data_IF_790588399451
#
_entry.id   IF_790588399451
#
_cell.length_a   1.000
_cell.length_b   1.000
_cell.length_c   1.000
_cell.angle_alpha   90.00
_cell.angle_beta   90.00
_cell.angle_gamma   90.00
#
_symmetry.space_group_name_H-M   'P 1'
#
loop_
_entity.id
_entity.type
_entity.pdbx_description
1 polymer ?
#
# COMPACT_ATOMS: atom_id res chain seq x y z
N UNK A 1 7.34 2.50 -30.30
CA UNK A 1 6.82 2.67 -29.11
C UNK A 1 5.66 1.73 -28.38
N UNK A 2 6.16 1.31 -27.47
CA UNK A 2 5.28 0.00 -26.77
C UNK A 2 3.65 0.57 -26.24
N UNK A 3 2.91 0.12 -26.63
CA UNK A 3 1.43 1.01 -26.73
C UNK A 3 1.17 0.56 -25.56
N UNK A 4 0.38 0.55 -24.45
CA UNK A 4 -0.36 -0.55 -23.72
C UNK A 4 -1.91 -0.46 -23.73
N UNK A 5 -2.13 -0.75 -24.38
CA UNK A 5 -3.84 -1.21 -24.98
C UNK A 5 -4.61 -1.95 -24.31
N UNK A 6 -4.22 -2.95 -23.79
CA UNK A 6 -5.29 -4.59 -22.89
C UNK A 6 -3.98 -4.95 -21.93
N UNK A 7 -4.50 -5.93 -21.29
CA UNK A 7 -3.71 -6.45 -19.73
C UNK A 7 -2.74 -7.23 -20.73
N UNK A 8 -2.36 -7.87 -21.70
CA UNK A 8 -1.16 -8.81 -22.42
C UNK A 8 -0.23 -7.62 -22.46
N UNK A 9 -0.43 -6.40 -23.05
CA UNK A 9 0.64 -5.23 -23.10
C UNK A 9 0.97 -4.99 -21.82
N UNK A 10 0.07 -4.79 -20.67
CA UNK A 10 0.71 -4.40 -19.35
C UNK A 10 1.51 -5.41 -18.79
N UNK A 11 0.73 -6.93 -18.96
CA UNK A 11 2.10 -8.06 -18.88
C UNK A 11 3.30 -7.92 -18.91
N UNK A 12 3.27 -7.97 -20.43
CA UNK A 12 4.73 -7.89 -21.01
C UNK A 12 5.45 -6.78 -20.69
N UNK A 13 5.10 -5.84 -20.44
CA UNK A 13 5.81 -4.33 -20.16
C UNK A 13 6.29 -4.73 -18.73
N UNK A 14 5.29 -5.13 -17.76
CA UNK A 14 5.50 -4.96 -16.15
C UNK A 14 6.88 -6.27 -16.36
N UNK A 15 6.56 -6.99 -16.76
CA UNK A 15 7.68 -8.44 -16.83
C UNK A 15 9.45 -7.70 -16.87
N UNK A 16 9.33 -6.67 -17.57
CA UNK A 16 10.76 -5.88 -17.70
C UNK A 16 11.53 -5.63 -16.11
N UNK A 17 10.31 -5.60 -14.99
CA UNK A 17 10.68 -5.17 -13.89
C UNK A 17 11.13 -6.35 -13.08
N UNK A 18 10.67 -7.75 -13.39
CA UNK A 18 10.78 -8.45 -13.07
C UNK A 18 9.71 -9.75 -13.08
N UNK A 19 9.55 -10.86 -12.02
CA UNK A 19 8.52 -11.43 -12.06
C UNK A 19 6.85 -11.11 -11.54
N UNK A 20 5.78 -11.51 -11.65
CA UNK A 20 4.59 -10.71 -11.14
C UNK A 20 4.65 -11.50 -10.13
N UNK A 21 4.16 -10.61 -9.06
CA UNK A 21 3.16 -11.30 -8.02
C UNK A 21 1.93 -11.30 -8.16
N UNK A 22 1.02 -12.36 -7.56
CA UNK A 22 -0.26 -12.64 -8.01
C UNK A 22 -0.92 -11.49 -7.02
N UNK A 23 -2.18 -11.27 -7.27
CA UNK A 23 -2.61 -10.36 -6.07
C UNK A 23 -3.46 -10.79 -4.92
N UNK A 24 -3.15 -9.85 -3.65
CA UNK A 24 -3.44 -10.43 -2.65
C UNK A 24 -4.70 -10.59 -2.51
N UNK A 25 -5.20 -11.27 -1.26
CA UNK A 25 -6.65 -11.64 -1.27
C UNK A 25 -7.58 -10.21 -0.87
N UNK A 26 -8.69 -10.46 -1.63
CA UNK A 26 -9.04 -9.76 -1.50
C UNK A 26 -11.31 -10.40 -0.30
N UNK A 27 -11.57 -8.79 -0.25
CA UNK A 27 -12.60 -9.12 0.37
C UNK A 27 -14.10 -10.13 0.15
N UNK A 28 -14.30 -10.29 -1.41
CA UNK A 28 -15.07 -11.07 -1.83
C UNK A 28 -14.42 -12.48 -2.25
N UNK A 29 -13.00 -12.72 -2.30
CA UNK A 29 -12.53 -14.03 -2.82
C UNK A 29 -12.82 -14.55 -3.97
N UNK A 30 -12.92 -13.68 -5.04
CA UNK A 30 -12.83 -13.66 -6.62
C UNK A 30 -11.55 -13.02 -7.58
N UNK A 31 -11.53 -13.60 -8.50
CA UNK A 31 -10.52 -12.88 -9.62
C UNK A 31 -11.11 -12.24 -10.34
N UNK A 32 -11.14 -11.25 -10.34
CA UNK A 32 -11.67 -10.21 -11.03
C UNK A 32 -11.49 -10.22 -12.94
N UNK A 33 -10.75 -10.96 -12.71
CA UNK A 33 -9.32 -10.85 -14.18
C UNK A 33 -9.21 -12.01 -14.25
N UNK A 34 -9.69 -13.29 -14.67
CA UNK A 34 -9.30 -14.93 -14.58
C UNK A 34 -8.37 -14.97 -15.36
N UNK A 35 -8.04 -14.33 -16.32
CA UNK A 35 -7.12 -14.50 -17.86
C UNK A 35 -6.14 -14.10 -17.51
N UNK A 36 -6.28 -13.22 -16.98
CA UNK A 36 -4.79 -12.23 -16.27
C UNK A 36 -4.37 -11.92 -14.52
N UNK A 37 -4.18 -13.71 -13.69
CA UNK A 37 -4.85 -13.35 -12.41
C UNK A 37 -3.62 -12.33 -11.79
N UNK A 38 -2.71 -11.92 -12.12
CA UNK A 38 -1.73 -11.16 -11.83
C UNK A 38 -1.87 -9.60 -11.95
N UNK A 39 -3.46 -9.36 -12.59
CA UNK A 39 -3.90 -7.88 -12.53
C UNK A 39 -4.51 -8.03 -11.29
N UNK A 40 -4.77 -7.10 -10.72
CA UNK A 40 -5.26 -6.74 -9.49
C UNK A 40 -6.38 -5.52 -10.22
N UNK A 41 -7.69 -5.78 -10.58
CA UNK A 41 -8.28 -4.77 -10.96
C UNK A 41 -9.34 -3.92 -9.94
N UNK A 42 -8.89 -2.24 -9.88
CA UNK A 42 -8.81 -1.44 -8.94
C UNK A 42 -10.74 -1.13 -10.00
N UNK A 43 -11.76 -1.00 -9.07
CA UNK A 43 -12.62 -0.21 -10.26
C UNK A 43 -14.26 -0.11 -9.16
N UNK A 44 -14.43 1.29 -8.67
CA UNK A 44 -15.73 1.30 -8.98
C UNK A 44 -17.47 0.97 -9.38
N UNK A 45 -16.66 0.54 -10.43
CA UNK A 45 -18.12 0.63 -11.53
C UNK A 45 -18.63 -0.99 -11.18
N UNK A 46 -20.05 -1.82 -11.59
CA UNK A 46 -20.90 -2.48 -10.88
C UNK A 46 -21.37 -2.60 -12.48
N UNK A 47 -21.85 -3.97 -11.94
CA UNK A 47 -22.84 -5.05 -13.14
C UNK A 47 -23.90 -3.94 -13.18
N UNK A 48 -25.09 -4.50 -13.83
CA UNK A 48 -26.57 -3.80 -13.74
C UNK A 48 -27.43 -4.66 -12.89
N UNK A 49 -26.84 -5.78 -11.97
CA UNK A 49 -26.69 -6.49 -11.14
C UNK A 49 -26.65 -6.34 -10.05
N UNK A 50 -25.60 -4.99 -9.84
CA UNK A 50 -24.96 -3.90 -8.17
C UNK A 50 -23.50 -5.14 -8.09
N UNK A 51 -23.26 -5.94 -9.00
CA UNK A 51 -21.82 -6.98 -8.50
C UNK A 51 -20.64 -6.11 -8.92
N UNK A 52 -19.51 -5.93 -8.22
CA UNK A 52 -18.44 -5.04 -8.56
C UNK A 52 -17.71 -6.00 -9.28
N UNK A 53 -17.19 -4.94 -10.06
CA UNK A 53 -15.92 -6.25 -11.73
C UNK A 53 -14.69 -5.38 -11.39
N UNK A 54 -14.23 -4.95 -9.85
CA UNK A 54 -12.88 -4.77 -9.85
C UNK A 54 -13.14 -4.73 -8.16
N UNK A 55 -11.79 -4.78 -7.45
CA UNK A 55 -11.45 -4.35 -6.05
C UNK A 55 -11.33 -2.60 -5.93
N UNK A 56 -11.62 -2.64 -4.59
CA UNK A 56 -11.72 -1.67 -3.50
C UNK A 56 -13.03 -0.70 -3.53
N UNK A 57 -13.41 -0.89 -4.57
CA UNK A 57 -14.63 0.01 -4.77
C UNK A 57 -14.64 1.37 -4.71
N UNK A 58 -15.84 2.48 -4.18
CA UNK A 58 -15.43 4.07 -4.59
C UNK A 58 -15.24 4.59 -3.13
N UNK A 59 -14.52 4.23 -2.16
CA UNK A 59 -14.43 4.33 -0.85
C UNK A 59 -12.82 4.75 -1.09
N UNK A 60 -12.16 5.55 0.27
CA UNK A 60 -10.71 6.12 0.26
C UNK A 60 -10.17 4.76 0.17
N UNK A 61 -9.00 4.57 0.09
CA UNK A 61 -8.11 4.04 0.16
C UNK A 61 -6.89 4.45 1.29
N UNK A 62 -6.71 4.36 2.42
CA UNK A 62 -5.88 4.86 3.07
C UNK A 62 -4.49 4.74 2.85
N UNK A 63 -3.72 5.77 3.80
CA UNK A 63 -2.12 4.96 3.80
C UNK A 63 -1.44 3.76 3.74
N UNK A 64 -0.96 3.39 2.32
CA UNK A 64 -0.07 1.98 2.57
C UNK A 64 0.96 1.94 2.01
N UNK A 65 1.78 1.08 2.04
CA UNK A 65 2.52 0.42 0.68
C UNK A 65 1.67 -1.24 0.43
N UNK A 66 2.13 -1.69 -0.90
CA UNK A 66 1.24 -2.94 -1.39
C UNK A 66 2.29 -4.02 -0.78
N UNK A 67 1.05 -4.88 -0.13
CA UNK A 67 1.19 -6.48 0.47
C UNK A 67 2.06 -6.53 1.20
N UNK A 68 2.47 -5.60 1.99
CA UNK A 68 3.83 -5.66 2.94
C UNK A 68 3.87 -6.16 4.04
N UNK A 69 1.93 -6.84 3.90
CA UNK A 69 1.69 -8.22 5.74
C UNK A 69 2.61 -9.36 4.72
N UNK A 70 3.33 -9.79 3.65
CA UNK A 70 4.20 -10.57 3.33
C UNK A 70 5.35 -10.53 3.99
N UNK A 71 6.14 -11.25 4.09
CA UNK A 71 7.80 -11.63 4.65
C UNK A 71 8.62 -11.05 3.64
N UNK A 72 8.22 -10.89 2.09
CA UNK A 72 8.80 -10.41 0.81
C UNK A 72 7.84 -9.59 -0.05
N UNK A 73 7.55 -8.47 0.29
CA UNK A 73 6.45 -7.52 -0.52
C UNK A 73 7.02 -7.26 -1.68
N UNK A 74 6.37 -6.97 -2.61
CA UNK A 74 6.79 -6.61 -4.03
C UNK A 74 7.75 -5.47 -4.04
N UNK A 75 8.36 -5.27 -4.95
CA UNK A 75 9.61 -4.63 -4.89
C UNK A 75 8.91 -2.71 -6.01
N UNK A 76 8.06 -3.28 -6.82
CA UNK A 76 7.00 -2.11 -7.99
C UNK A 76 6.25 -2.56 -7.76
N UNK A 77 4.88 -1.61 -7.62
CA UNK A 77 3.81 -1.07 -8.29
C UNK A 77 3.75 -0.70 -9.43
N UNK A 78 2.50 -1.20 -9.72
CA UNK A 78 2.45 -0.37 -11.57
C UNK A 78 0.86 -0.23 -11.43
N UNK A 79 0.49 0.83 -11.86
CA UNK A 79 -1.07 1.04 -12.09
C UNK A 79 -1.43 1.82 -13.18
N UNK A 80 -2.24 1.06 -14.10
CA UNK A 80 -2.34 2.04 -15.41
C UNK A 80 -3.59 2.44 -15.84
N UNK A 81 -4.23 3.14 -15.90
CA UNK A 81 -5.37 3.79 -16.03
C UNK A 81 -6.56 3.48 -17.05
N UNK A 82 -7.46 2.95 -17.01
CA UNK A 82 -8.10 2.52 -18.35
C UNK A 82 -9.03 3.39 -18.55
N UNK A 83 -10.07 3.74 -17.21
CA UNK A 83 -11.37 4.75 -16.74
C UNK A 83 -10.37 5.79 -15.96
N UNK A 84 -10.90 7.22 -16.04
CA UNK A 84 -10.71 7.77 -14.85
C UNK A 84 -12.06 8.93 -14.65
N UNK A 85 -12.11 8.91 -13.26
CA UNK A 85 -13.24 9.44 -12.83
C UNK A 85 -13.38 11.02 -12.91
N UNK A 86 -14.15 12.02 -13.23
CA UNK A 86 -13.89 13.60 -13.27
C UNK A 86 -13.42 13.98 -12.09
N UNK A 87 -12.20 14.17 -11.54
CA UNK A 87 -11.81 15.62 -10.70
C UNK A 87 -12.06 14.58 -9.52
N UNK A 88 -11.35 13.09 -9.40
CA UNK A 88 -12.10 12.06 -8.00
C UNK A 88 -10.68 11.16 -8.83
N UNK A 89 -10.50 10.27 -7.31
CA UNK A 89 -9.68 8.99 -7.46
C UNK A 89 -8.06 9.62 -7.26
N UNK A 90 -7.85 10.86 -7.28
CA UNK A 90 -6.27 10.93 -7.55
C UNK A 90 -5.61 10.11 -6.44
N UNK A 91 -4.04 9.71 -6.67
CA UNK A 91 -3.58 9.11 -6.04
C UNK A 91 -2.26 10.06 -5.26
N UNK A 92 -1.91 9.81 -4.45
CA UNK A 92 -1.15 10.63 -2.93
C UNK A 92 0.24 9.77 -2.88
N UNK A 93 1.56 10.32 -3.09
CA UNK A 93 2.35 9.17 -2.65
C UNK A 93 3.19 10.15 -1.42
N UNK A 94 3.79 9.04 -0.34
CA UNK A 94 4.43 9.89 0.59
C UNK A 94 6.18 9.12 0.49
N UNK A 95 7.19 9.92 0.35
CA UNK A 95 8.55 9.53 0.51
C UNK A 95 8.74 9.24 1.86
N UNK A 96 9.05 7.95 2.28
CA UNK A 96 9.44 7.47 3.01
C UNK A 96 11.43 7.59 4.06
N UNK A 97 11.94 8.09 2.58
CA UNK A 97 13.54 8.70 3.02
C UNK A 97 12.89 10.05 3.58
N UNK A 98 12.23 11.19 2.56
CA UNK A 98 12.06 12.41 2.98
C UNK A 98 11.46 11.98 4.68
N UNK A 99 10.40 11.40 5.05
CA UNK A 99 9.26 11.28 6.24
C UNK A 99 10.25 11.01 6.70
N UNK A 100 11.74 10.00 6.92
CA UNK A 100 12.40 9.67 7.82
C UNK A 100 13.23 10.64 8.83
N UNK A 101 13.77 11.72 7.88
CA UNK A 101 14.61 12.99 7.69
C UNK A 101 13.78 14.13 8.28
N UNK A 102 12.45 14.36 7.96
CA UNK A 102 11.96 14.98 9.10
C UNK A 102 11.27 14.76 10.41
N UNK A 103 11.62 13.32 10.73
CA UNK A 103 11.35 13.18 12.02
C UNK A 103 12.28 13.69 13.01
N UNK A 104 11.37 14.34 14.50
CA UNK A 104 12.23 14.67 15.20
C UNK A 104 13.66 13.80 15.82
N UNK A 105 14.23 14.02 16.26
CA UNK A 105 15.96 13.53 16.98
C UNK A 105 15.51 12.11 17.54
N UNK A 106 14.42 12.53 18.70
CA UNK A 106 13.98 11.94 19.86
C UNK A 106 13.10 10.70 19.52
N UNK A 107 12.71 11.06 18.18
CA UNK A 107 11.39 9.39 17.56
C UNK A 107 12.51 8.81 16.60
N UNK A 108 13.26 9.04 16.05
CA UNK A 108 14.05 8.52 14.98
C UNK A 108 15.12 7.68 16.16
N UNK A 109 15.47 7.97 17.19
CA UNK A 109 16.09 7.84 18.41
C UNK A 109 15.22 6.03 18.82
N UNK A 110 14.07 6.24 18.76
CA UNK A 110 12.79 5.45 19.46
C UNK A 110 12.68 4.49 18.86
N UNK A 111 12.53 4.84 17.03
CA UNK A 111 12.02 3.77 16.07
C UNK A 111 12.94 3.11 15.33
N UNK A 112 14.19 3.72 15.56
CA UNK A 112 14.79 3.02 14.68
C UNK A 112 15.17 1.22 14.53
N UNK A 113 15.13 0.50 15.76
CA UNK A 113 15.38 -0.45 16.59
C UNK A 113 13.59 -1.29 16.63
N UNK A 114 13.05 -0.40 16.33
CA UNK A 114 11.51 -1.49 16.31
C UNK A 114 11.13 -2.01 14.93
N UNK A 115 10.56 -3.06 15.42
CA UNK A 115 9.67 -3.79 14.68
C UNK A 115 8.01 -3.53 14.27
N UNK A 116 7.65 -3.87 13.37
CA UNK A 116 6.34 -3.15 13.45
C UNK A 116 5.98 -4.70 12.48
N UNK A 117 4.32 -5.18 13.03
CA UNK A 117 3.66 -6.16 12.66
C UNK A 117 2.69 -5.59 11.45
N UNK A 118 2.99 -5.83 10.19
CA UNK A 118 1.70 -5.38 9.00
C UNK A 118 0.57 -6.07 8.95
N UNK A 119 -0.64 -5.72 9.18
CA UNK A 119 -1.86 -6.47 9.16
C UNK A 119 -2.12 -6.70 7.67
N UNK A 120 -2.62 -8.46 8.16
CA UNK A 120 -2.78 -8.96 6.55
C UNK A 120 -4.18 -9.08 6.38
N UNK A 121 -4.87 -8.72 7.39
CA UNK A 121 -6.61 -9.10 7.95
C UNK A 121 -7.55 -7.91 6.79
N UNK A 122 -6.69 -6.89 7.18
CA UNK A 122 -7.95 -6.13 5.58
C UNK A 122 -7.12 -5.91 4.60
N UNK A 123 -8.01 -5.12 3.91
CA UNK A 123 -7.34 -4.67 2.69
C UNK A 123 -6.95 -3.05 3.14
N UNK A 124 -6.72 -1.97 2.06
CA UNK A 124 -6.48 -0.43 1.77
C UNK A 124 -7.63 0.07 1.72
N UNK A 125 -9.14 -0.18 1.88
CA UNK A 125 -10.29 -0.10 2.29
C UNK A 125 -10.53 -0.12 3.59
N UNK A 126 -9.95 -0.78 4.07
CA UNK A 126 -10.30 -0.64 6.07
C UNK A 126 -11.17 -2.70 5.86
N UNK A 127 -11.77 -3.04 4.55
CA UNK A 127 -12.16 -4.60 4.49
C UNK A 127 -11.68 -5.39 4.89
N UNK A 128 -12.38 -6.27 5.90
CA UNK A 128 -11.82 -7.51 6.26
C UNK A 128 -11.92 -8.72 4.63
N UNK A 129 -10.42 -9.18 5.16
CA UNK A 129 -10.17 -9.85 3.73
C UNK A 129 -10.79 -11.32 3.82
N UNK A 130 -11.47 -12.08 2.91
CA UNK A 130 -12.05 -13.35 3.23
C UNK A 130 -11.12 -14.04 3.60
N UNK A 131 -11.69 -15.11 4.54
CA UNK A 131 -11.04 -16.48 5.31
C UNK A 131 -10.23 -15.47 6.46
N UNK A 132 -10.59 -14.29 6.78
CA UNK A 132 -9.80 -13.82 8.06
C UNK A 132 -10.82 -12.88 9.36
N UNK A 133 -10.80 -13.54 10.22
CA UNK A 133 -10.94 -13.16 11.75
C UNK A 133 -10.63 -11.47 12.04
N UNK A 134 -11.92 -10.84 12.58
CA UNK A 134 -11.60 -9.39 13.10
C UNK A 134 -10.45 -9.88 14.35
N UNK A 135 -9.48 -8.91 14.65
CA UNK A 135 -8.74 -9.28 15.77
C UNK A 135 -9.44 -8.06 16.57
N UNK A 136 -9.41 -8.71 17.80
CA UNK A 136 -10.01 -7.86 18.79
C UNK A 136 -8.91 -6.89 19.81
N UNK A 137 -7.07 -7.02 19.55
CA UNK A 137 -6.25 -6.18 19.83
C UNK A 137 -5.51 -5.70 18.90
N UNK A 138 -4.68 -4.93 18.25
CA UNK A 138 -3.58 -4.54 17.57
C UNK A 138 -2.34 -5.52 17.85
N UNK A 139 -2.23 -6.29 19.03
CA UNK A 139 -0.92 -7.05 19.06
C UNK A 139 -1.23 -8.48 18.54
N UNK A 140 -2.16 -8.70 18.50
CA UNK A 140 -2.94 -10.08 18.02
C UNK A 140 -2.67 -9.93 16.62
N UNK A 141 -2.52 -8.59 15.42
CA UNK A 141 -2.71 -8.98 14.23
C UNK A 141 -2.32 -9.53 13.16
N UNK A 142 -2.50 -10.45 12.81
CA UNK A 142 -2.15 -11.58 11.63
C UNK A 142 -1.06 -11.02 10.78
N UNK A 143 0.11 -10.92 10.18
CA UNK A 143 0.71 -10.49 9.07
C UNK A 143 2.28 -10.48 9.51
N UNK A 144 3.18 -9.76 8.60
CA UNK A 144 4.70 -10.17 8.16
C UNK A 144 5.23 -8.94 9.72
N UNK A 145 6.39 -9.55 10.02
CA UNK A 145 6.79 -8.45 11.37
C UNK A 145 8.31 -7.58 10.41
N UNK A 146 8.59 -6.55 10.37
CA UNK A 146 9.77 -5.79 9.47
C UNK A 146 9.61 -4.78 10.09
N UNK A 147 11.31 -4.20 9.98
CA UNK A 147 12.01 -3.16 10.75
C UNK A 147 11.01 -2.10 10.56
N UNK A 148 10.74 -1.20 11.42
CA UNK A 148 9.90 0.26 10.94
C UNK A 148 10.85 1.06 10.12
N UNK A 149 12.38 0.73 10.16
CA UNK A 149 13.10 1.58 9.79
C UNK A 149 14.39 0.73 9.07
N UNK A 150 14.29 1.06 7.62
CA UNK A 150 15.26 0.33 6.69
C UNK A 150 16.42 1.06 6.30
N UNK A 151 17.61 0.42 6.50
CA UNK A 151 18.69 1.23 5.73
C UNK A 151 18.93 0.81 4.16
N UNK A 152 18.82 1.70 2.57
CA UNK A 152 18.82 1.45 1.99
C UNK A 152 20.75 1.00 1.73
N UNK A 153 21.06 0.06 1.56
CA UNK A 153 22.65 -0.72 1.32
C UNK A 153 23.07 0.03 0.06
N UNK A 154 22.80 0.52 -0.85
CA UNK A 154 23.34 1.35 -2.05
C UNK A 154 23.80 2.40 -1.38
N UNK A 155 23.16 3.57 -0.71
CA UNK A 155 23.52 4.90 -0.51
C UNK A 155 23.34 4.89 1.17
N UNK A 156 23.07 4.13 2.00
CA UNK A 156 23.21 4.63 3.53
C UNK A 156 22.46 5.27 3.93
N UNK A 157 21.21 5.39 3.22
CA UNK A 157 20.05 6.38 3.62
C UNK A 157 19.04 4.99 4.43
N UNK A 158 18.06 6.19 5.41
CA UNK A 158 17.14 5.44 6.14
C UNK A 158 16.12 6.18 5.71
N UNK A 159 15.08 4.86 5.90
CA UNK A 159 13.50 4.93 5.32
C UNK A 159 12.90 4.30 6.51
N UNK A 160 11.61 4.76 6.63
CA UNK A 160 10.29 4.26 6.98
C UNK A 160 9.85 3.15 6.20
N UNK A 161 9.52 2.24 7.26
CA UNK A 161 8.78 1.51 6.77
C UNK A 161 7.65 0.67 7.05
N UNK A 162 6.48 1.32 7.16
CA UNK A 162 5.42 1.51 8.25
C UNK A 162 4.44 0.86 7.57
N UNK A 163 4.09 -0.02 6.25
CA UNK A 163 2.70 -0.73 5.86
C UNK A 163 2.09 0.33 5.98
N UNK A 164 0.43 0.26 6.65
CA UNK A 164 -1.00 0.62 7.34
C UNK A 164 -0.58 0.83 8.28
N UNK A 165 -1.99 1.89 8.65
CA UNK A 165 -3.29 2.12 9.83
C UNK A 165 -4.16 1.99 9.35
N UNK A 166 -5.04 0.84 9.85
CA UNK A 166 -5.36 0.71 11.28
C UNK A 166 -4.34 -0.78 11.55
N UNK A 167 -4.43 -1.40 12.63
CA UNK A 167 -4.30 -2.64 13.24
C UNK A 167 -2.39 -2.92 13.37
N UNK A 168 -1.69 -2.06 12.49
CA UNK A 168 -0.27 -1.96 12.53
C UNK A 168 0.31 -2.12 14.31
N UNK A 169 1.13 -3.02 14.73
CA UNK A 169 1.69 -2.78 16.06
C UNK A 169 2.61 -3.01 16.22
N UNK A 170 3.79 -1.97 17.12
CA UNK A 170 5.02 -2.04 17.52
C UNK A 170 5.40 -3.20 18.32
N UNK A 171 6.01 -4.06 18.00
CA UNK A 171 6.72 -5.14 19.00
C UNK A 171 7.15 -4.57 19.98
N UNK A 172 6.92 -5.30 21.36
CA UNK A 172 7.40 -5.46 22.78
C UNK A 172 6.67 -4.14 23.86
N UNK A 173 5.93 -3.19 22.94
CA UNK A 173 5.34 -1.96 23.56
C UNK A 173 3.86 -2.19 24.10
N UNK A 174 3.64 -1.38 25.25
CA UNK A 174 2.52 -1.66 25.62
C UNK A 174 1.19 -1.23 24.43
N UNK A 175 0.02 -1.75 24.30
CA UNK A 175 -0.80 -0.96 23.31
C UNK A 175 -1.25 0.04 23.22
N UNK A 176 -1.16 1.09 24.08
CA UNK A 176 -0.96 2.47 24.53
C UNK A 176 0.15 2.95 23.71
N UNK A 177 1.36 2.68 24.00
CA UNK A 177 2.80 3.57 23.46
C UNK A 177 2.65 2.66 22.35
N UNK A 178 2.51 1.64 21.56
CA UNK A 178 2.86 1.13 20.59
C UNK A 178 1.28 2.15 19.18
N UNK A 179 0.48 2.69 20.09
CA UNK A 179 -0.48 3.54 18.92
C UNK A 179 -0.06 4.32 19.39
N UNK A 180 0.16 5.29 20.50
CA UNK A 180 0.69 6.82 20.76
C UNK A 180 2.00 6.96 19.79
N UNK A 181 3.22 6.22 19.48
CA UNK A 181 4.67 6.01 18.56
C UNK A 181 4.07 6.16 17.03
N UNK A 182 2.98 5.49 16.82
CA UNK A 182 2.51 4.98 15.32
C UNK A 182 1.91 6.27 15.00
N UNK A 183 0.84 6.78 15.85
CA UNK A 183 0.35 8.05 15.17
C UNK A 183 1.23 9.24 15.48
N UNK A 184 2.49 9.39 16.43
CA UNK A 184 3.54 10.49 16.11
C UNK A 184 4.77 10.11 14.85
N UNK A 185 4.53 9.07 14.50
CA UNK A 185 5.59 8.54 13.44
C UNK A 185 4.47 9.01 11.97
N UNK A 186 3.71 8.52 11.50
CA UNK A 186 2.78 8.50 11.09
C UNK A 186 1.96 10.41 10.44
N UNK A 187 1.92 10.83 11.21
CA UNK A 187 2.09 12.11 11.36
C UNK A 187 3.09 12.89 10.18
N UNK A 188 4.18 12.58 10.55
CA UNK A 188 5.55 13.44 9.86
C UNK A 188 5.32 12.67 8.93
N UNK A 189 5.35 11.59 8.27
CA UNK A 189 4.91 10.67 7.23
C UNK A 189 4.30 10.70 6.34
N UNK A 190 2.96 11.55 6.17
CA UNK A 190 1.99 12.22 5.69
C UNK A 190 1.80 13.66 5.41
N UNK A 191 2.88 14.40 5.98
CA UNK A 191 2.83 15.97 5.76
C UNK A 191 3.00 16.38 3.93
N UNK A 192 2.44 17.63 3.63
CA UNK A 192 2.34 17.76 2.55
C UNK A 192 4.07 18.11 1.96
N UNK A 193 4.86 18.44 2.74
CA UNK A 193 6.31 18.25 2.26
C UNK A 193 7.32 17.40 2.05
N UNK A 194 6.54 15.85 2.55
CA UNK A 194 6.54 14.76 2.00
C UNK A 194 5.74 13.61 0.62
N UNK A 195 4.64 14.53 0.66
CA UNK A 195 3.80 14.41 -0.77
C UNK A 195 3.85 14.31 -1.65
N UNK A 196 3.23 14.17 -2.80
CA UNK A 196 3.16 14.40 -4.14
C UNK A 196 1.69 13.34 -4.49
N UNK A 197 1.23 14.44 -5.61
CA UNK A 197 -0.43 13.67 -6.16
C UNK A 197 -0.38 13.36 -7.33
N UNK A 198 -0.53 12.47 -7.88
CA UNK A 198 -1.36 11.79 -9.29
C UNK A 198 -2.46 12.54 -9.63
N UNK A 199 -2.67 13.04 -10.36
CA UNK A 199 -3.92 13.19 -10.89
C UNK A 199 -3.54 12.93 -12.28
N UNK A 200 -4.95 11.90 -12.22
CA UNK A 200 -4.94 10.70 -13.57
C UNK A 200 -5.34 11.41 -14.60
N UNK A 201 -5.17 10.97 -15.78
CA UNK A 201 -5.34 10.88 -17.01
C UNK A 201 -5.56 9.72 -17.93
N UNK A 202 -6.45 9.56 -18.87
CA UNK A 202 -6.75 8.14 -19.43
C UNK A 202 -5.31 7.71 -19.86
N UNK A 203 -5.10 6.17 -20.03
CA UNK A 203 -3.78 5.57 -20.40
C UNK A 203 -2.52 6.39 -19.71
N UNK A 204 -2.47 6.99 -18.46
CA UNK A 204 -1.63 7.15 -17.59
C UNK A 204 -0.82 5.83 -17.56
N UNK A 205 0.52 5.26 -17.01
CA UNK A 205 1.40 4.68 -16.87
C UNK A 205 1.90 5.27 -15.64
N UNK A 206 1.90 4.60 -14.00
CA UNK A 206 2.51 4.75 -13.00
C UNK A 206 3.29 3.74 -12.53
N UNK A 207 4.79 3.86 -12.18
CA UNK A 207 5.37 2.55 -11.62
C UNK A 207 5.73 3.47 -10.33
N UNK A 208 5.77 3.09 -9.10
CA UNK A 208 6.68 3.45 -8.05
C UNK A 208 7.55 2.49 -7.28
N UNK A 209 8.34 2.09 -6.56
CA UNK A 209 9.33 1.34 -5.58
C UNK A 209 8.39 1.35 -4.99
N UNK A 210 7.49 -0.07 -4.69
CA UNK A 210 7.02 0.10 -3.21
C UNK A 210 7.37 0.06 -1.70
N UNK A 211 8.51 -0.42 -1.87
CA UNK A 211 9.09 -0.47 -0.45
C UNK A 211 9.88 0.86 0.05
N UNK A 212 9.65 2.03 -1.27
CA UNK A 212 10.42 3.74 -0.79
C UNK A 212 9.06 4.18 -0.68
N UNK A 213 8.06 3.96 -0.48
CA UNK A 213 6.50 4.88 -1.08
C UNK A 213 5.70 4.66 0.07
N UNK A 214 4.74 5.68 0.90
CA UNK A 214 3.45 4.98 0.87
C UNK A 214 2.44 5.64 -0.28
N UNK A 215 1.15 5.04 -0.55
CA UNK A 215 0.70 5.93 -1.55
C UNK A 215 -0.90 5.90 -0.72
N UNK A 216 -1.99 6.79 -1.38
CA UNK A 216 -3.61 6.36 -0.78
C UNK A 216 -4.38 6.90 -1.95
N UNK A 217 -5.40 6.61 -2.32
CA UNK A 217 -6.26 7.17 -3.32
C UNK A 217 -7.38 7.92 -2.37
N UNK A 218 -7.85 8.71 -2.86
CA UNK A 218 -8.90 9.62 -2.53
C UNK A 218 -10.12 9.10 -3.17
N UNK A 219 -11.62 8.94 -2.13
CA UNK A 219 -12.82 8.98 -2.68
C UNK A 219 -13.29 8.78 -4.31
#
# INVERSE_FOLDING_TARGET
>A
QMCIRDSYKLKEFSNFFGELDPPGPNPYGINFLPEHPEINVISNVKTSKGIPIGNLGDGEATWHADMTYLKQPPKYGILYAVEVPKNQGNTHFANMYKAYDKLPHNLKKIIDDKIIIHDSSHNSAGMLRKGFKKVSRPDLTPGARHPAVITNPENNKKRLFLGRRPNAYILGLKISESEKLLNDIWYYATTDEVTWTQNWELGDLLIWKNLYVLHKRDA
#
